data_IF_604848788446
#
_entry.id   IF_604848788446
#
_cell.length_a   1.000
_cell.length_b   1.000
_cell.length_c   1.000
_cell.angle_alpha   90.00
_cell.angle_beta   90.00
_cell.angle_gamma   90.00
#
_symmetry.space_group_name_H-M   'P 1'
#
loop_
_entity.id
_entity.type
_entity.pdbx_description
1 polymer ?
#
# COMPACT_ATOMS: atom_id res chain seq x y z
N UNK A 1 -4.23 13.88 -4.05
CA UNK A 1 -4.93 12.49 -4.45
C UNK A 1 -5.70 11.83 -2.72
N UNK A 2 -6.89 11.96 -2.52
CA UNK A 2 -7.71 11.90 -1.21
C UNK A 2 -7.55 10.45 -1.03
N UNK A 3 -7.69 9.67 -0.19
CA UNK A 3 -7.98 8.15 0.29
C UNK A 3 -9.11 8.25 0.90
N UNK A 4 -10.47 8.48 0.31
CA UNK A 4 -11.91 8.76 0.86
C UNK A 4 -11.87 7.87 2.81
N UNK A 5 -11.46 6.74 2.06
CA UNK A 5 -11.78 5.20 3.02
C UNK A 5 -10.38 6.11 4.87
N UNK A 6 -9.31 6.89 4.03
CA UNK A 6 -8.48 6.60 5.47
C UNK A 6 -8.67 7.19 6.72
N UNK A 7 -9.64 8.41 6.31
CA UNK A 7 -10.20 9.25 7.66
C UNK A 7 -10.80 8.24 8.47
N UNK A 8 -11.85 7.49 7.56
CA UNK A 8 -13.02 6.34 8.31
C UNK A 8 -11.67 5.27 8.77
N UNK A 9 -10.86 4.64 8.79
CA UNK A 9 -9.76 3.97 9.15
C UNK A 9 -9.30 4.53 10.22
N UNK A 10 -9.15 6.04 10.46
CA UNK A 10 -8.22 6.47 11.55
C UNK A 10 -9.82 7.11 12.95
N UNK A 11 -10.71 6.92 12.04
CA UNK A 11 -11.80 7.11 13.27
C UNK A 11 -12.15 5.86 13.99
N UNK A 12 -12.31 4.54 13.56
CA UNK A 12 -12.42 3.88 13.85
C UNK A 12 -11.37 3.20 14.79
N UNK A 13 -9.73 3.11 14.52
CA UNK A 13 -8.64 3.53 15.09
C UNK A 13 -9.06 3.90 16.58
N UNK A 14 -8.92 5.35 16.51
CA UNK A 14 -9.52 6.04 17.22
C UNK A 14 -10.27 5.35 18.97
N UNK A 15 -11.45 4.68 18.07
CA UNK A 15 -12.62 4.40 19.04
C UNK A 15 -12.21 2.69 19.30
N UNK A 16 -11.23 2.10 18.86
CA UNK A 16 -10.57 1.08 19.03
C UNK A 16 -9.68 1.29 20.49
N UNK A 17 -8.80 2.03 20.44
CA UNK A 17 -8.26 2.65 21.21
C UNK A 17 -8.49 2.81 22.73
N UNK A 18 -10.02 3.78 22.59
CA UNK A 18 -10.71 3.87 23.89
C UNK A 18 -11.45 3.23 24.34
N UNK A 19 -12.30 2.90 23.40
CA UNK A 19 -13.82 2.05 24.05
C UNK A 19 -13.40 0.80 23.47
N UNK A 20 -12.79 0.02 22.27
CA UNK A 20 -13.04 -0.99 22.03
C UNK A 20 -14.05 -0.34 20.53
N UNK A 21 -13.84 -1.94 19.88
CA UNK A 21 -14.56 -1.89 18.37
C UNK A 21 -16.20 -3.19 18.69
N UNK A 22 -17.15 -2.69 17.96
CA UNK A 22 -17.82 -4.05 17.65
C UNK A 22 -17.64 -4.76 17.02
N UNK A 23 -18.28 -6.20 16.85
CA UNK A 23 -18.26 -6.75 15.23
C UNK A 23 -18.62 -6.43 14.22
N UNK A 24 -19.61 -5.43 14.02
CA UNK A 24 -19.67 -4.91 13.05
C UNK A 24 -19.11 -3.71 12.69
N UNK A 25 -18.21 -2.86 13.50
CA UNK A 25 -17.13 -2.23 13.36
C UNK A 25 -15.93 -2.69 12.71
N UNK A 26 -15.61 -3.79 13.21
CA UNK A 26 -14.30 -4.49 12.34
C UNK A 26 -14.55 -5.09 11.75
N UNK A 27 -15.77 -6.04 11.15
CA UNK A 27 -16.15 -6.11 9.41
C UNK A 27 -15.52 -4.83 8.93
N UNK A 28 -16.32 -3.51 9.19
CA UNK A 28 -16.00 -2.41 8.07
C UNK A 28 -14.35 -1.82 8.12
N UNK A 29 -13.78 -1.95 9.65
CA UNK A 29 -12.53 -1.29 9.44
C UNK A 29 -11.76 -2.67 8.83
N UNK A 30 -11.79 -4.01 8.29
CA UNK A 30 -11.43 -5.06 7.77
C UNK A 30 -11.51 -4.50 6.60
N UNK A 31 -12.93 -4.57 5.68
CA UNK A 31 -13.32 -4.01 4.42
C UNK A 31 -12.61 -2.72 4.19
N UNK A 32 -12.33 -1.61 4.92
CA UNK A 32 -12.16 -0.50 4.54
C UNK A 32 -10.15 -0.81 4.83
N UNK A 33 -9.27 -1.50 5.22
CA UNK A 33 -8.24 -1.78 4.75
C UNK A 33 -7.78 -2.04 3.65
N UNK A 34 -8.99 -3.57 3.37
CA UNK A 34 -8.24 -3.75 2.18
C UNK A 34 -8.65 -2.99 1.12
N UNK A 35 -9.13 -2.65 1.06
CA UNK A 35 -9.75 -1.08 -0.04
C UNK A 35 -8.39 -0.38 -0.04
N UNK A 36 -8.43 -0.20 0.78
CA UNK A 36 -6.92 0.92 1.39
C UNK A 36 -5.39 0.41 1.03
N UNK A 37 -5.31 -1.35 1.30
CA UNK A 37 -4.31 -1.66 0.56
C UNK A 37 -4.07 -1.85 -1.00
N UNK A 38 -5.25 -2.31 -1.31
CA UNK A 38 -5.24 -2.39 -3.09
C UNK A 38 -5.10 -1.20 -3.70
N UNK A 39 -5.58 0.22 -2.94
CA UNK A 39 -5.17 1.39 -4.38
C UNK A 39 -3.83 1.78 -3.83
N UNK A 40 -2.94 1.26 -2.78
CA UNK A 40 -1.36 1.89 -2.35
C UNK A 40 -0.76 0.41 -3.17
N UNK A 41 -0.95 -0.74 -2.97
CA UNK A 41 -0.63 -1.89 -4.08
C UNK A 41 -0.51 -1.66 -5.46
N UNK A 42 -1.73 -0.81 -5.69
CA UNK A 42 -1.70 -0.02 -7.38
C UNK A 42 -0.65 0.87 -7.27
N UNK A 43 -0.57 1.80 -6.85
CA UNK A 43 0.38 3.00 -6.48
C UNK A 43 1.71 2.46 -6.60
N UNK A 44 2.35 1.67 -5.52
CA UNK A 44 3.57 1.17 -5.29
C UNK A 44 4.08 0.59 -6.53
N UNK A 45 3.44 -0.42 -7.25
CA UNK A 45 3.51 -0.85 -8.55
C UNK A 45 3.91 0.58 -9.50
N UNK A 46 2.85 1.13 -9.40
CA UNK A 46 3.70 2.48 -10.31
C UNK A 46 4.70 3.12 -10.46
N UNK A 47 4.99 3.78 -9.26
CA UNK A 47 6.32 3.81 -8.53
C UNK A 47 7.78 2.71 -8.95
N UNK A 48 7.41 1.27 -8.71
CA UNK A 48 8.56 0.57 -9.04
C UNK A 48 8.74 0.55 -10.58
N UNK A 49 7.35 1.05 -11.31
CA UNK A 49 7.97 0.53 -12.77
C UNK A 49 8.92 1.40 -13.15
N UNK A 50 9.14 2.55 -12.27
CA UNK A 50 10.17 3.71 -12.80
C UNK A 50 11.21 4.29 -11.85
N UNK A 51 11.49 3.17 -10.80
CA UNK A 51 12.33 3.57 -9.41
C UNK A 51 13.61 2.45 -10.11
N UNK A 52 14.47 2.99 -9.98
CA UNK A 52 16.36 2.63 -10.48
C UNK A 52 16.66 2.57 -8.84
N UNK A 53 17.09 1.50 -7.96
CA UNK A 53 17.78 1.67 -6.84
C UNK A 53 19.41 1.72 -7.40
N UNK A 54 19.93 2.48 -6.20
CA UNK A 54 21.18 2.72 -6.87
C UNK A 54 22.03 2.61 -5.20
N UNK A 55 23.41 1.76 -5.11
CA UNK A 55 24.04 1.95 -3.91
C UNK A 55 24.70 3.43 -3.74
N UNK A 56 25.47 3.34 -2.34
CA UNK A 56 26.53 4.89 -2.18
C UNK A 56 27.61 5.17 -3.00
N UNK A 57 27.90 4.00 -3.83
CA UNK A 57 29.43 4.03 -5.03
C UNK A 57 28.29 4.52 -6.16
N UNK A 58 26.93 4.52 -6.66
CA UNK A 58 26.74 5.22 -7.67
C UNK A 58 26.23 3.96 -8.56
N UNK A 59 26.36 2.46 -7.95
CA UNK A 59 26.18 1.63 -8.90
C UNK A 59 24.60 0.80 -9.05
N UNK A 60 23.79 0.71 -9.97
CA UNK A 60 22.81 0.28 -10.12
C UNK A 60 22.40 -1.26 -9.13
N UNK A 61 21.98 -1.43 -8.62
CA UNK A 61 21.42 -2.53 -7.24
C UNK A 61 20.10 -2.64 -8.10
N UNK A 62 19.48 -2.17 -8.84
CA UNK A 62 18.46 -2.73 -9.09
C UNK A 62 18.14 -4.27 -9.01
N UNK A 63 17.03 -4.82 -7.97
CA UNK A 63 17.00 -6.33 -8.21
C UNK A 63 16.78 -6.74 -9.28
N UNK A 64 17.13 -7.95 -9.66
CA UNK A 64 17.02 -8.81 -10.71
C UNK A 64 15.35 -8.81 -11.18
N UNK A 65 14.74 -9.41 -9.81
CA UNK A 65 13.04 -9.16 -9.69
C UNK A 65 12.29 -8.21 -10.46
N UNK A 66 12.29 -7.23 -9.84
CA UNK A 66 11.90 -5.75 -10.07
C UNK A 66 12.30 -5.32 -11.76
N UNK A 67 13.73 -5.36 -12.13
CA UNK A 67 13.78 -5.22 -13.53
C UNK A 67 12.92 -6.37 -14.11
N UNK A 68 13.21 -7.62 -14.38
CA UNK A 68 12.17 -8.39 -14.75
C UNK A 68 10.56 -7.98 -14.73
N UNK A 69 9.90 -7.63 -13.51
CA UNK A 69 8.57 -7.26 -13.66
C UNK A 69 8.46 -6.05 -14.37
N UNK A 70 9.18 -4.92 -14.53
CA UNK A 70 9.50 -4.19 -15.61
C UNK A 70 9.36 -4.21 -16.90
N UNK A 71 10.38 -5.04 -17.54
CA UNK A 71 10.55 -5.35 -19.11
C UNK A 71 8.95 -6.08 -19.27
N UNK A 72 8.37 -7.10 -18.31
CA UNK A 72 6.98 -7.77 -18.69
C UNK A 72 5.82 -7.36 -18.77
N UNK A 73 5.85 -5.83 -18.46
CA UNK A 73 4.71 -4.89 -18.34
C UNK A 73 3.48 -4.89 -17.08
N UNK A 74 4.66 -5.38 -15.88
CA UNK A 74 4.11 -5.81 -14.61
C UNK A 74 2.69 -6.37 -14.58
N UNK A 75 3.11 -7.79 -15.15
CA UNK A 75 2.02 -8.92 -13.96
C UNK A 75 2.62 -9.38 -13.08
N UNK A 76 2.34 -8.45 -11.68
CA UNK A 76 2.40 -9.16 -9.89
C UNK A 76 1.06 -9.46 -9.40
#
# INVERSE_FOLDING_TARGET
MQISELDRINQLAHKAKNEGLTTDEIAERAMLRQRYLAKIRGQLTNILATVTVVDSEGNDITPQKLRLAQRNGMMI
#
